data_IF_215512523642
#
_entry.id   IF_215512523642
#
_cell.length_a   1.000
_cell.length_b   1.000
_cell.length_c   1.000
_cell.angle_alpha   90.00
_cell.angle_beta   90.00
_cell.angle_gamma   90.00
#
_symmetry.space_group_name_H-M   'P 1'
#
loop_
_entity.id
_entity.type
_entity.pdbx_description
1 polymer ?
#
# COMPACT_ATOMS: atom_id res chain seq x y z
N UNK A 1 1.89 1.35 4.70
CA UNK A 1 2.49 2.08 5.78
C UNK A 1 3.61 2.87 4.24
N UNK A 2 2.60 3.36 3.01
CA UNK A 2 3.86 4.79 2.14
C UNK A 2 3.95 5.71 2.47
N UNK A 3 3.46 6.27 3.91
CA UNK A 3 3.54 7.86 4.68
C UNK A 3 4.90 7.51 5.19
N UNK A 4 5.17 6.61 5.61
CA UNK A 4 6.88 6.42 6.16
C UNK A 4 7.97 6.41 5.19
N UNK A 5 7.94 6.45 4.11
CA UNK A 5 8.61 6.11 2.77
C UNK A 5 8.50 7.07 1.76
N UNK A 6 8.57 8.52 2.20
CA UNK A 6 8.10 9.27 1.08
C UNK A 6 9.10 9.30 -0.15
N UNK A 7 10.68 8.93 0.41
CA UNK A 7 12.15 9.19 -0.97
C UNK A 7 11.58 8.45 -1.78
N UNK A 8 10.57 7.07 -1.43
CA UNK A 8 10.37 5.70 -2.48
C UNK A 8 9.65 6.26 -3.44
N UNK A 9 8.74 7.13 -3.26
CA UNK A 9 7.64 7.62 -3.69
C UNK A 9 7.92 8.10 -5.45
N UNK A 10 9.22 8.80 -5.70
CA UNK A 10 9.78 8.87 -6.99
C UNK A 10 9.97 7.71 -7.44
N UNK A 11 10.64 6.70 -7.33
CA UNK A 11 10.67 5.16 -7.97
C UNK A 11 9.85 4.55 -8.14
N UNK A 12 8.41 4.20 -7.14
CA UNK A 12 7.57 3.65 -7.10
C UNK A 12 6.09 4.09 -8.29
N UNK A 13 6.79 6.06 -8.21
CA UNK A 13 5.70 6.65 -8.60
C UNK A 13 4.45 7.21 -7.58
N UNK A 14 3.95 8.35 -8.30
CA UNK A 14 3.25 9.00 -7.48
C UNK A 14 3.67 9.99 -6.51
N UNK A 15 3.05 10.83 -5.86
CA UNK A 15 3.44 12.17 -5.09
C UNK A 15 3.53 11.67 -3.42
N UNK A 16 4.38 12.27 -2.71
CA UNK A 16 4.36 11.97 -1.42
C UNK A 16 3.31 11.88 -0.43
N UNK A 17 1.49 13.35 -1.32
CA UNK A 17 0.53 13.30 -0.60
C UNK A 17 -0.07 12.00 -0.91
N UNK A 18 0.26 11.05 -2.44
CA UNK A 18 -0.66 9.87 -2.59
C UNK A 18 -0.09 8.80 -1.59
N UNK A 19 1.07 9.08 -1.37
CA UNK A 19 1.55 7.97 -0.21
C UNK A 19 0.49 8.21 1.56
N UNK A 20 0.73 9.32 1.00
CA UNK A 20 -0.31 10.02 2.95
C UNK A 20 -1.59 8.95 2.47
N UNK A 21 -2.19 9.27 1.92
CA UNK A 21 -3.47 9.33 1.46
C UNK A 21 -3.77 7.57 1.13
N UNK A 22 -2.89 6.96 0.06
CA UNK A 22 -2.84 5.50 0.61
C UNK A 22 -2.63 4.95 1.48
N UNK A 23 -2.21 5.01 2.73
CA UNK A 23 -1.93 5.03 3.64
C UNK A 23 -3.31 5.09 4.72
N UNK A 24 -3.71 6.34 4.57
CA UNK A 24 -4.84 6.41 5.33
C UNK A 24 -6.04 5.50 4.75
N UNK A 25 -6.39 5.20 3.74
CA UNK A 25 -7.28 4.82 2.57
C UNK A 25 -7.29 3.16 2.95
N UNK A 26 -6.30 2.39 3.42
CA UNK A 26 -5.90 1.04 3.77
C UNK A 26 -6.39 0.79 5.09
N UNK A 27 -6.38 1.79 6.01
CA UNK A 27 -7.09 1.63 7.64
C UNK A 27 -8.50 1.52 7.16
N UNK A 28 -9.34 2.14 6.05
CA UNK A 28 -10.77 1.42 5.90
C UNK A 28 -11.08 0.19 5.37
N UNK A 29 -10.30 -0.40 5.54
CA UNK A 29 -10.37 -1.95 4.96
C UNK A 29 -9.34 -2.81 5.82
N UNK A 30 -8.99 -2.27 6.95
CA UNK A 30 -8.22 -3.17 7.69
C UNK A 30 -8.94 -3.51 9.25
N UNK A 31 -9.02 -4.30 9.82
CA UNK A 31 -9.53 -4.53 11.24
C UNK A 31 -8.87 -3.88 11.99
N UNK A 32 -7.86 -3.68 11.87
CA UNK A 32 -7.74 -2.06 13.26
C UNK A 32 -6.37 -1.72 12.48
N UNK A 33 -5.62 -1.11 13.43
CA UNK A 33 -3.96 -1.34 13.54
C UNK A 33 -2.89 -1.65 14.05
N UNK A 34 -1.82 -1.74 13.95
CA UNK A 34 -1.05 -2.51 14.72
C UNK A 34 0.10 -1.07 15.50
N UNK A 35 -0.07 -1.14 16.82
CA UNK A 35 0.53 0.17 17.90
C UNK A 35 1.86 0.19 18.19
N UNK A 36 2.79 -1.12 17.50
CA UNK A 36 3.84 -1.67 17.58
C UNK A 36 4.94 -1.12 16.23
N UNK A 37 3.75 -0.26 15.41
CA UNK A 37 4.43 0.15 14.35
C UNK A 37 3.65 0.92 13.44
N UNK A 38 3.82 2.18 14.15
CA UNK A 38 3.78 3.70 14.11
C UNK A 38 4.18 4.51 12.28
N UNK A 39 3.08 5.53 12.20
CA UNK A 39 3.71 6.19 11.05
C UNK A 39 3.97 7.54 11.47
N UNK A 40 5.16 8.35 11.06
CA UNK A 40 5.39 9.84 11.78
C UNK A 40 4.98 10.57 11.53
N UNK A 41 4.68 10.32 9.94
CA UNK A 41 3.69 11.39 8.73
C UNK A 41 2.95 11.57 9.55
N UNK A 42 1.63 10.40 9.80
CA UNK A 42 0.45 10.50 10.48
C UNK A 42 0.10 10.75 11.62
N UNK A 43 1.27 11.78 12.27
CA UNK A 43 1.34 11.93 14.19
C UNK A 43 1.37 10.83 14.72
N UNK A 44 2.18 9.63 14.27
CA UNK A 44 2.43 8.77 14.79
C UNK A 44 0.82 7.36 14.53
N UNK A 45 -0.16 7.53 14.28
CA UNK A 45 -0.80 6.66 14.03
C UNK A 45 -0.37 5.14 13.49
N UNK A 46 -1.06 4.57 14.03
CA UNK A 46 -0.97 2.65 14.11
C UNK A 46 -0.85 2.68 12.46
N UNK A 47 0.18 1.62 11.71
CA UNK A 47 -0.05 1.00 10.81
C UNK A 47 -1.43 -0.07 10.38
N UNK A 48 -2.07 0.58 9.83
CA UNK A 48 -3.12 -0.82 9.01
C UNK A 48 -2.71 -2.19 9.38
N UNK A 49 -3.25 -3.09 9.68
CA UNK A 49 -3.27 -4.43 10.11
C UNK A 49 -4.74 -5.01 9.74
N UNK A 50 -4.52 -6.31 9.05
CA UNK A 50 -5.24 -7.53 9.42
C UNK A 50 -6.35 -7.11 7.97
N UNK A 51 -6.00 -7.28 6.49
CA UNK A 51 -6.90 -6.95 5.78
C UNK A 51 -8.12 -7.08 5.94
N UNK A 52 -9.38 -7.30 6.01
CA UNK A 52 -11.02 -7.76 6.00
C UNK A 52 -11.43 -7.86 4.93
N UNK A 53 -11.73 -8.94 3.94
CA UNK A 53 -12.04 -9.03 3.19
C UNK A 53 -14.12 -8.31 2.80
N UNK A 54 -14.65 -8.17 4.00
CA UNK A 54 -16.04 -7.57 3.64
C UNK A 54 -16.16 -6.35 3.52
N UNK A 55 -15.08 -5.53 4.28
CA UNK A 55 -14.63 -3.75 4.50
C UNK A 55 -14.22 -4.24 2.92
N UNK A 56 -13.12 -4.62 2.29
CA UNK A 56 -12.66 -4.31 0.70
C UNK A 56 -13.80 -4.27 -0.09
N UNK A 57 -14.91 -5.47 -0.01
CA UNK A 57 -16.20 -5.31 -1.29
C UNK A 57 -17.30 -4.46 -0.75
N UNK A 58 -17.57 -4.10 0.56
CA UNK A 58 -18.04 -3.45 0.99
C UNK A 58 -17.94 -1.87 0.15
N UNK A 59 -16.79 -1.35 0.79
CA UNK A 59 -15.99 -0.03 0.23
C UNK A 59 -15.65 0.07 -0.41
N UNK A 60 -15.45 -0.91 -2.06
CA UNK A 60 -14.90 -0.52 -3.30
C UNK A 60 -13.66 -0.31 -3.17
N UNK A 61 -12.69 -0.49 -1.88
CA UNK A 61 -11.61 0.02 -1.90
C UNK A 61 -10.18 -1.03 -1.92
N UNK A 62 -9.73 -1.41 -3.07
CA UNK A 62 -8.67 -2.55 -3.40
C UNK A 62 -7.29 -2.26 -2.74
N UNK A 63 -7.03 -3.49 -2.24
CA UNK A 63 -5.50 -3.04 -1.38
C UNK A 63 -4.19 -2.93 -2.29
N UNK A 64 -3.60 -1.69 -2.05
CA UNK A 64 -2.56 -1.51 -2.50
C UNK A 64 -1.49 -1.38 -1.90
N UNK A 65 -0.58 -1.92 -3.49
CA UNK A 65 1.13 -3.08 -3.27
C UNK A 65 1.73 -2.03 -4.15
N UNK A 66 2.86 -1.79 -3.09
CA UNK A 66 4.41 -1.56 -3.76
C UNK A 66 4.89 -2.72 -4.15
N UNK A 67 5.47 -2.86 -5.44
CA UNK A 67 6.39 -3.71 -6.05
C UNK A 67 7.02 -3.50 -7.02
N UNK A 68 7.82 -4.16 -7.23
CA UNK A 68 9.32 -4.65 -8.35
C UNK A 68 8.92 -4.99 -9.40
N UNK A 69 8.97 -4.15 -10.57
CA UNK A 69 8.27 -4.56 -11.51
C UNK A 69 9.59 -5.60 -12.55
N UNK A 70 9.17 -6.83 -12.48
CA UNK A 70 10.25 -7.85 -13.31
C UNK A 70 10.03 -8.16 -14.75
N UNK A 71 11.20 -8.03 -15.02
CA UNK A 71 11.10 -8.64 -16.56
C UNK A 71 10.59 -9.62 -17.34
N UNK A 72 9.81 -10.16 -18.21
CA UNK A 72 9.25 -11.10 -18.21
C UNK A 72 9.99 -12.35 -18.76
N UNK A 73 11.12 -11.77 -19.01
CA UNK A 73 12.12 -13.23 -19.12
C UNK A 73 12.73 -13.53 -18.19
N UNK A 74 12.79 -14.57 -18.41
CA UNK A 74 13.82 -15.34 -17.10
C UNK A 74 15.64 -14.93 -16.78
N UNK A 75 15.81 -14.87 -16.03
CA UNK A 75 17.27 -14.04 -15.66
C UNK A 75 17.61 -12.46 -15.94
N UNK A 76 16.16 -11.74 -16.57
CA UNK A 76 16.85 -10.43 -16.60
C UNK A 76 16.56 -9.80 -15.13
N UNK A 77 15.92 -9.95 -14.44
CA UNK A 77 15.39 -9.65 -13.28
C UNK A 77 14.44 -8.46 -13.24
N UNK A 78 15.17 -7.21 -12.11
CA UNK A 78 14.34 -5.78 -12.05
C UNK A 78 14.18 -4.99 -13.03
N UNK A 79 13.50 -4.77 -13.42
CA UNK A 79 12.99 -3.52 -14.78
C UNK A 79 12.56 -1.85 -14.31
N UNK A 80 12.14 -1.95 -13.34
CA UNK A 80 10.96 -1.10 -12.67
C UNK A 80 10.85 -1.44 -11.26
N UNK A 81 9.85 -0.44 -10.80
CA UNK A 81 8.96 -0.17 -9.62
C UNK A 81 7.40 0.54 -9.87
N UNK A 82 6.56 -0.34 -9.22
CA UNK A 82 5.23 0.43 -9.25
C UNK A 82 4.62 -0.04 -7.97
N UNK A 83 3.09 0.57 -8.30
CA UNK A 83 2.22 0.07 -7.34
C UNK A 83 1.04 -0.37 -8.33
N UNK A 84 0.54 -1.27 -7.95
CA UNK A 84 -0.37 -2.26 -8.05
C UNK A 84 -1.47 -2.10 -6.73
N UNK A 85 -2.78 -3.01 -6.95
CA UNK A 85 -3.87 -3.67 -6.39
C UNK A 85 -3.78 -4.92 -6.82
N UNK A 86 -4.60 -5.60 -5.46
CA UNK A 86 -5.24 -6.66 -5.63
C UNK A 86 -6.70 -6.73 -6.75
N UNK A 87 -6.62 -8.23 -7.28
CA UNK A 87 -7.90 -7.51 -8.13
C UNK A 87 -9.29 -7.89 -7.14
N UNK A 88 -10.45 -7.35 -7.43
CA UNK A 88 -11.70 -7.41 -6.56
C UNK A 88 -11.58 -8.95 -6.79
N UNK A 89 -11.71 -9.21 -7.75
CA UNK A 89 -12.38 -11.29 -7.78
C UNK A 89 -11.50 -12.13 -6.99
N UNK A 90 -10.45 -11.22 -5.68
CA UNK A 90 -9.72 -12.25 -4.85
C UNK A 90 -10.84 -11.94 -3.55
N UNK A 91 -11.65 -11.02 -3.28
CA UNK A 91 -12.62 -11.10 -2.60
C UNK A 91 -13.78 -10.89 -2.56
#
# INVERSE_FOLDING_TARGET
>A
AMASSPAIVKFVGGTPADATNNSRRMQAITLGGNPAFTLPALNFAPTAAGIDACKVTDRGILPVINTGIAHKQAGVGQIGAGITTAPMACF
#
